data_IF_975440117428
#
_entry.id   IF_975440117428
#
_cell.length_a   1.000
_cell.length_b   1.000
_cell.length_c   1.000
_cell.angle_alpha   90.00
_cell.angle_beta   90.00
_cell.angle_gamma   90.00
#
_symmetry.space_group_name_H-M   'P 1'
#
loop_
_entity.id
_entity.type
_entity.pdbx_description
1 polymer ?
#
# COMPACT_ATOMS: atom_id res chain seq x y z
N UNK A 1 -5.44 -14.56 10.02
CA UNK A 1 -4.42 -15.09 11.00
C UNK A 1 -3.55 -15.63 10.04
N UNK A 2 -2.34 -15.26 10.89
CA UNK A 2 -1.12 -16.19 10.03
C UNK A 2 -1.21 -17.42 9.43
N UNK A 3 -1.72 -17.98 8.53
CA UNK A 3 -1.39 -19.55 8.00
C UNK A 3 -0.41 -20.62 8.51
N UNK A 4 0.60 -19.84 8.67
CA UNK A 4 1.91 -20.28 9.34
C UNK A 4 2.21 -20.54 10.69
N UNK A 5 0.95 -20.24 11.90
CA UNK A 5 1.33 -20.80 13.16
C UNK A 5 0.51 -22.01 13.43
N UNK A 6 1.20 -22.66 14.04
CA UNK A 6 0.53 -23.89 15.09
C UNK A 6 -0.15 -23.36 16.06
N UNK A 7 -1.46 -23.41 16.12
CA UNK A 7 -2.41 -23.08 16.80
C UNK A 7 -2.73 -23.70 17.76
N UNK A 8 -2.95 -23.76 18.85
CA UNK A 8 -3.65 -24.56 19.83
C UNK A 8 -4.64 -25.26 19.99
N UNK A 9 -4.95 -26.28 20.39
CA UNK A 9 -6.12 -27.14 20.40
C UNK A 9 -6.94 -26.37 21.98
N UNK A 10 -6.31 -25.68 22.60
CA UNK A 10 -7.18 -25.15 24.03
C UNK A 10 -8.25 -23.49 23.79
N UNK A 11 -8.49 -23.37 24.42
CA UNK A 11 -9.29 -22.40 24.68
C UNK A 11 -7.87 -21.04 24.17
N UNK A 12 -8.91 -20.22 23.17
CA UNK A 12 -8.04 -19.32 22.91
C UNK A 12 -8.54 -17.79 23.19
N UNK A 13 -8.20 -16.84 23.90
CA UNK A 13 -7.99 -15.76 24.65
C UNK A 13 -7.86 -14.63 23.75
N UNK A 14 -9.00 -13.48 23.36
CA UNK A 14 -9.33 -12.37 22.69
C UNK A 14 -9.75 -11.55 23.58
N UNK A 15 -8.76 -10.48 24.37
CA UNK A 15 -8.59 -9.23 24.79
C UNK A 15 -9.37 -7.81 23.82
N UNK A 16 -10.52 -7.48 24.21
CA UNK A 16 -10.99 -6.19 23.68
C UNK A 16 -10.80 -5.04 24.07
N UNK A 17 -10.21 -4.20 23.80
CA UNK A 17 -9.84 -2.31 24.22
C UNK A 17 -10.55 -1.49 23.15
N UNK A 18 -11.38 -0.61 23.86
CA UNK A 18 -11.59 0.50 23.27
C UNK A 18 -11.75 1.56 23.72
N UNK A 19 -11.64 2.99 23.50
CA UNK A 19 -11.35 4.05 23.64
C UNK A 19 -11.71 5.45 23.07
N UNK A 20 -12.98 6.26 23.19
CA UNK A 20 -13.30 7.30 22.80
C UNK A 20 -12.21 8.56 22.10
N UNK A 21 -12.62 8.67 21.28
CA UNK A 21 -11.79 9.92 20.21
C UNK A 21 -11.18 10.63 21.07
N UNK A 22 -11.28 11.56 22.72
CA UNK A 22 -10.98 12.35 23.66
C UNK A 22 -10.35 11.19 24.43
N UNK A 23 -10.13 10.01 25.00
CA UNK A 23 -9.40 9.17 25.47
C UNK A 23 -9.88 9.49 26.99
N UNK A 24 -10.78 9.92 27.21
CA UNK A 24 -11.51 10.31 28.14
C UNK A 24 -12.52 8.79 28.85
N UNK A 25 -12.99 7.69 28.16
CA UNK A 25 -13.19 6.78 28.47
C UNK A 25 -12.81 5.37 27.87
N UNK A 26 -12.96 4.62 28.63
CA UNK A 26 -11.76 3.12 28.18
C UNK A 26 -12.92 1.90 27.98
N UNK A 27 -12.87 0.77 27.50
CA UNK A 27 -14.44 -0.46 27.74
C UNK A 27 -13.21 -1.25 27.29
N UNK A 28 -13.22 -2.57 28.50
CA UNK A 28 -11.74 -3.30 28.09
C UNK A 28 -13.70 -4.37 28.04
N UNK A 29 -12.83 -5.30 27.58
CA UNK A 29 -13.39 -6.92 26.89
C UNK A 29 -12.73 -8.33 27.13
N UNK A 30 -13.17 -9.35 27.06
CA UNK A 30 -12.25 -11.05 26.86
C UNK A 30 -13.51 -11.51 27.19
N UNK A 31 -12.52 -12.63 26.00
CA UNK A 31 -13.52 -14.03 25.45
C UNK A 31 -12.44 -14.96 25.57
N UNK A 32 -12.85 -16.24 26.45
CA UNK A 32 -11.54 -17.53 26.31
C UNK A 32 -13.20 -18.62 26.01
N UNK A 33 -13.69 -18.22 25.33
CA UNK A 33 -14.81 -19.45 24.89
C UNK A 33 -14.68 -19.86 23.56
N UNK A 34 -14.16 -19.70 22.82
CA UNK A 34 -13.57 -20.40 21.86
C UNK A 34 -12.38 -20.96 21.49
N UNK A 35 -11.72 -21.68 20.38
CA UNK A 35 -10.67 -22.30 19.97
C UNK A 35 -10.40 -21.63 18.49
N UNK A 36 -9.27 -21.35 18.18
CA UNK A 36 -8.75 -21.04 17.11
C UNK A 36 -7.74 -22.11 17.01
N UNK A 37 -8.52 -23.17 15.73
CA UNK A 37 -8.18 -24.23 15.39
C UNK A 37 -8.33 -24.15 13.75
N UNK A 38 -7.52 -24.83 13.10
CA UNK A 38 -7.22 -24.86 11.82
C UNK A 38 -8.52 -25.04 10.65
N UNK A 39 -8.72 -25.42 9.56
CA UNK A 39 -9.46 -25.14 8.62
C UNK A 39 -10.15 -25.91 8.45
N UNK A 40 -11.14 -26.38 8.22
CA UNK A 40 -11.92 -27.98 7.74
C UNK A 40 -11.82 -27.91 6.07
N UNK A 41 -11.49 -26.62 5.25
CA UNK A 41 -11.64 -26.71 3.83
C UNK A 41 -10.20 -26.39 3.78
N UNK A 42 -9.56 -27.02 3.26
CA UNK A 42 -8.02 -26.93 2.25
C UNK A 42 -8.01 -26.46 0.95
N UNK A 43 -8.32 -24.86 1.30
CA UNK A 43 -7.72 -23.73 0.02
C UNK A 43 -6.44 -23.90 -0.68
N UNK A 44 -6.44 -24.39 -1.65
CA UNK A 44 -5.83 -24.77 -2.68
C UNK A 44 -5.45 -23.62 -3.50
N UNK A 45 -5.38 -22.52 -3.17
CA UNK A 45 -4.61 -21.18 -3.93
C UNK A 45 -3.53 -21.50 -4.22
N UNK A 46 -3.54 -20.88 -5.44
CA UNK A 46 -1.57 -20.69 -6.01
C UNK A 46 -1.31 -19.21 -6.56
N UNK A 47 -2.60 -18.71 -6.20
CA UNK A 47 -2.64 -16.98 -6.92
C UNK A 47 -2.03 -16.07 -5.97
N UNK A 48 -0.85 -14.91 -6.28
CA UNK A 48 -0.83 -14.33 -5.34
C UNK A 48 -1.50 -13.04 -5.91
N UNK A 49 -1.27 -12.08 -4.96
CA UNK A 49 -2.48 -10.64 -5.20
C UNK A 49 -1.76 -10.21 -6.65
N UNK A 50 -3.16 -9.47 -6.91
CA UNK A 50 -3.27 -8.56 -8.20
C UNK A 50 -2.44 -7.45 -7.60
N UNK A 51 -1.34 -6.47 -8.48
CA UNK A 51 -0.80 -5.48 -8.06
C UNK A 51 -0.95 -4.73 -9.23
N UNK A 52 -1.77 -3.32 -8.75
CA UNK A 52 -1.35 -2.07 -9.87
C UNK A 52 -0.35 -1.42 -9.24
N UNK A 53 0.75 -1.05 -9.42
CA UNK A 53 1.56 0.29 -9.32
C UNK A 53 2.14 1.30 -10.34
N UNK A 54 2.44 2.70 -9.82
CA UNK A 54 2.67 3.60 -10.82
C UNK A 54 3.51 4.39 -9.97
N UNK A 55 4.19 5.47 -10.62
CA UNK A 55 5.30 6.49 -10.17
C UNK A 55 4.21 7.90 -10.09
N UNK A 56 4.36 8.68 -9.28
CA UNK A 56 3.66 10.24 -9.41
C UNK A 56 2.39 10.16 -9.88
N UNK A 57 1.59 9.32 -11.16
CA UNK A 57 0.36 9.25 -11.34
C UNK A 57 0.21 8.26 -11.87
N UNK A 58 -1.32 7.53 -11.82
CA UNK A 58 -1.78 6.57 -12.33
C UNK A 58 -1.84 6.60 -13.71
N UNK A 59 -1.33 7.56 -14.62
CA UNK A 59 -1.06 7.52 -15.45
C UNK A 59 0.72 7.48 -16.04
N UNK A 60 1.32 7.20 -15.09
CA UNK A 60 2.34 6.77 -15.83
C UNK A 60 2.54 5.25 -16.45
N UNK A 61 3.45 5.63 -17.55
CA UNK A 61 3.75 4.39 -18.42
C UNK A 61 4.83 3.90 -17.85
N UNK A 62 4.74 2.50 -18.46
CA UNK A 62 6.24 1.21 -18.23
C UNK A 62 7.35 2.08 -19.11
N UNK A 63 8.73 2.54 -17.96
CA UNK A 63 9.71 3.72 -19.07
C UNK A 63 10.08 4.91 -18.87
N UNK A 64 8.70 5.57 -18.69
CA UNK A 64 8.55 7.15 -18.60
C UNK A 64 9.58 7.42 -17.48
N UNK A 65 9.50 8.90 -17.51
CA UNK A 65 10.21 9.97 -17.25
C UNK A 65 9.67 10.52 -15.76
N UNK A 66 10.53 10.85 -14.83
CA UNK A 66 9.99 11.22 -13.38
C UNK A 66 10.80 11.79 -12.77
N UNK A 67 10.66 12.67 -11.43
CA UNK A 67 11.34 13.62 -11.38
C UNK A 67 12.88 12.52 -10.09
N UNK A 68 13.92 13.30 -9.45
CA UNK A 68 14.77 13.02 -8.40
C UNK A 68 14.08 12.17 -7.46
N UNK A 69 12.58 12.45 -7.17
CA UNK A 69 12.29 12.13 -5.27
C UNK A 69 10.63 11.48 -6.70
N UNK A 70 10.76 10.41 -6.74
CA UNK A 70 8.90 9.44 -7.46
C UNK A 70 8.72 9.16 -6.08
N UNK A 71 7.27 9.52 -6.30
CA UNK A 71 6.57 9.02 -5.25
C UNK A 71 5.74 7.89 -5.74
N UNK A 72 5.72 6.66 -5.27
CA UNK A 72 5.56 5.27 -5.39
C UNK A 72 3.77 5.01 -5.00
N UNK A 73 3.37 4.38 -5.59
CA UNK A 73 2.19 3.99 -5.25
C UNK A 73 1.73 2.52 -5.63
N UNK A 74 0.93 1.82 -4.68
CA UNK A 74 0.73 0.55 -5.53
C UNK A 74 -0.73 -0.22 -4.78
N UNK A 75 -1.36 -0.27 -5.33
CA UNK A 75 -3.20 -0.62 -5.50
C UNK A 75 -2.99 -2.15 -5.07
N UNK A 76 -3.49 -2.86 -4.22
CA UNK A 76 -3.12 -3.95 -4.15
C UNK A 76 -4.79 -5.30 -3.77
N UNK A 77 -4.79 -6.16 -4.74
CA UNK A 77 -5.82 -7.02 -4.15
C UNK A 77 -6.08 -8.53 -4.29
N UNK A 78 -6.33 -8.90 -3.38
CA UNK A 78 -6.53 -10.67 -3.35
C UNK A 78 -7.71 -10.88 -3.00
N UNK A 79 -7.89 -12.05 -3.38
CA UNK A 79 -9.98 -12.87 -2.56
C UNK A 79 -9.48 -13.36 -1.60
N UNK A 80 -7.97 -13.84 -1.37
CA UNK A 80 -8.55 -14.29 0.09
C UNK A 80 -7.92 -14.03 1.18
N UNK A 81 -7.24 -12.51 1.04
CA UNK A 81 -7.24 -11.66 1.64
C UNK A 81 -5.82 -11.38 1.97
N UNK A 82 -4.96 -10.28 2.06
CA UNK A 82 -3.53 -9.79 1.84
C UNK A 82 -2.90 -9.89 3.41
N UNK A 83 -1.55 -10.28 3.27
CA UNK A 83 -0.98 -10.40 4.52
C UNK A 83 -0.29 -9.03 4.46
N UNK A 84 -0.56 -7.74 5.52
CA UNK A 84 -0.56 -6.50 5.42
C UNK A 84 0.60 -6.38 6.77
N UNK A 85 0.77 -7.54 7.40
CA UNK A 85 1.28 -7.63 8.68
C UNK A 85 2.81 -7.79 8.76
N UNK A 86 3.07 -8.80 7.22
CA UNK A 86 4.55 -8.99 6.91
C UNK A 86 4.84 -10.17 8.22
N UNK A 87 4.26 -11.28 8.52
CA UNK A 87 4.19 -12.24 8.94
C UNK A 87 4.56 -13.59 8.32
N UNK A 88 5.89 -13.94 9.13
CA UNK A 88 6.54 -14.82 8.42
C UNK A 88 7.58 -14.18 7.88
N UNK A 89 9.35 -15.19 8.43
CA UNK A 89 10.52 -14.22 7.35
C UNK A 89 10.30 -14.17 6.09
N UNK A 90 10.99 -12.90 5.79
CA UNK A 90 10.45 -12.68 3.84
C UNK A 90 9.57 -12.34 3.01
N UNK A 91 8.01 -12.31 4.33
CA UNK A 91 6.48 -12.15 3.71
C UNK A 91 6.48 -10.78 4.08
N UNK A 92 7.63 -9.66 3.71
CA UNK A 92 6.99 -8.39 3.75
C UNK A 92 6.53 -8.36 2.58
N UNK A 93 5.65 -6.99 2.31
CA UNK A 93 5.52 -6.24 1.15
C UNK A 93 6.92 -5.23 0.99
N UNK A 94 7.74 -6.07 -0.17
CA UNK A 94 8.90 -5.36 -0.53
C UNK A 94 9.45 -4.79 -1.72
N UNK A 95 9.62 -3.43 -1.43
CA UNK A 95 9.93 -2.46 -2.31
C UNK A 95 11.92 -2.38 -2.61
N UNK A 96 12.23 -2.69 -3.57
CA UNK A 96 13.58 -2.92 -3.91
C UNK A 96 14.29 -1.88 -5.16
N UNK A 97 15.15 -0.97 -5.22
CA UNK A 97 16.25 -0.49 -6.35
C UNK A 97 16.50 -0.67 -6.93
N UNK A 98 16.86 -0.84 -8.35
CA UNK A 98 17.75 -1.64 -9.02
C UNK A 98 18.45 -2.80 -8.67
N UNK A 99 17.78 -3.72 -7.99
CA UNK A 99 18.01 -5.22 -7.18
C UNK A 99 19.24 -4.76 -6.56
N UNK A 100 19.31 -3.36 -5.82
CA UNK A 100 20.48 -2.95 -4.83
C UNK A 100 19.68 -3.19 -3.15
N UNK A 101 20.08 -5.01 -2.40
CA UNK A 101 19.62 -4.43 -1.33
C UNK A 101 19.47 -3.63 -0.19
N UNK A 102 20.19 -2.53 -0.29
CA UNK A 102 20.72 -1.19 0.65
C UNK A 102 19.68 -0.62 0.03
N UNK A 103 19.01 -0.62 -1.34
CA UNK A 103 17.74 0.05 -1.13
C UNK A 103 16.52 -0.48 -1.18
N UNK A 104 16.25 -1.72 -0.60
CA UNK A 104 14.98 -2.54 -0.18
C UNK A 104 14.11 -1.89 1.09
N UNK A 105 13.40 -1.59 0.73
CA UNK A 105 12.37 -0.80 1.80
C UNK A 105 10.92 -1.76 2.17
N UNK A 106 10.63 -1.98 3.41
CA UNK A 106 9.30 -2.35 4.24
C UNK A 106 8.43 -1.39 3.91
N UNK A 107 7.40 -1.43 3.12
CA UNK A 107 6.02 -1.04 3.31
C UNK A 107 4.72 -1.43 3.91
N UNK A 108 4.95 -2.46 4.67
CA UNK A 108 3.83 -2.76 5.70
C UNK A 108 3.23 -1.75 6.55
N UNK A 109 3.89 -0.41 6.73
CA UNK A 109 3.81 0.16 7.97
C UNK A 109 3.14 1.52 6.59
N UNK A 110 3.55 0.84 5.63
CA UNK A 110 2.28 2.20 4.97
C UNK A 110 1.50 1.80 4.50
N UNK A 111 1.09 0.66 4.55
CA UNK A 111 0.13 0.08 3.93
C UNK A 111 -1.53 0.19 4.70
N UNK A 112 -2.72 0.54 4.10
CA UNK A 112 -3.75 0.52 4.70
C UNK A 112 -4.74 0.04 3.63
N UNK A 113 -5.62 -0.78 4.38
CA UNK A 113 -6.81 -1.51 3.80
C UNK A 113 -7.66 -0.29 3.06
N UNK A 114 -8.18 -0.87 2.46
CA UNK A 114 -9.71 -0.29 2.24
C UNK A 114 -10.59 -0.42 2.96
N UNK A 115 -11.79 0.82 3.25
CA UNK A 115 -12.70 0.43 4.19
C UNK A 115 -13.74 -0.69 3.88
N UNK A 116 -13.63 -1.46 5.12
CA UNK A 116 -14.84 -2.84 5.30
C UNK A 116 -14.09 -4.10 4.24
N UNK A 117 -12.85 -3.89 3.95
CA UNK A 117 -12.10 -4.86 3.04
C UNK A 117 -10.80 -5.36 4.00
N UNK A 118 -10.46 -6.75 3.53
CA UNK A 118 -9.41 -7.20 3.95
C UNK A 118 -8.75 -7.55 2.74
N UNK A 119 -9.28 -7.67 1.69
CA UNK A 119 -8.82 -8.31 0.24
C UNK A 119 -8.31 -7.24 -0.27
N UNK A 120 -8.60 -5.85 -0.17
CA UNK A 120 -7.93 -4.84 -1.09
C UNK A 120 -7.46 -3.78 -0.31
N UNK A 121 -6.34 -2.87 -0.86
CA UNK A 121 -5.75 -1.62 -0.03
C UNK A 121 -4.36 -1.19 -1.22
N UNK A 122 -4.02 -0.31 -0.61
CA UNK A 122 -3.15 0.28 -0.87
C UNK A 122 -1.62 0.66 0.00
N UNK A 123 -0.55 1.04 -0.77
CA UNK A 123 0.73 1.66 0.03
C UNK A 123 1.27 2.62 -0.88
N UNK A 124 1.62 3.83 -0.17
CA UNK A 124 2.44 4.39 -0.92
C UNK A 124 4.14 5.05 -0.26
N UNK A 125 4.76 5.33 -1.07
CA UNK A 125 6.55 5.48 -0.25
C UNK A 125 6.89 6.55 -1.38
N UNK A 126 7.47 7.69 -0.52
CA UNK A 126 8.61 8.70 -1.20
C UNK A 126 10.19 8.06 -1.46
N UNK A 127 9.74 7.63 -2.52
CA UNK A 127 11.24 7.12 -3.00
C UNK A 127 12.76 8.10 -2.47
N UNK A 128 13.56 7.60 -1.77
CA UNK A 128 14.73 8.75 -1.88
C UNK A 128 15.08 8.83 -3.33
N UNK A 129 16.01 10.35 -3.18
CA UNK A 129 16.88 10.65 -3.91
C UNK A 129 17.69 10.24 -4.75
N UNK A 130 17.00 9.91 -5.95
CA UNK A 130 17.66 9.11 -7.24
C UNK A 130 18.62 9.81 -8.22
N UNK A 131 19.79 9.44 -8.59
CA UNK A 131 20.70 9.67 -9.89
C UNK A 131 19.82 9.82 -10.85
N UNK A 132 20.14 10.44 -11.82
CA UNK A 132 19.52 10.93 -13.37
C UNK A 132 19.92 9.78 -14.02
N UNK A 133 18.98 9.23 -14.71
CA UNK A 133 19.19 7.75 -15.65
C UNK A 133 17.87 6.98 -15.41
N UNK A 134 18.33 5.70 -16.03
CA UNK A 134 17.72 4.38 -16.37
C UNK A 134 17.63 3.93 -14.91
N UNK A 135 16.44 3.29 -14.18
CA UNK A 135 16.36 2.90 -13.13
C UNK A 135 14.99 1.82 -13.11
N UNK A 136 14.92 1.13 -12.53
CA UNK A 136 14.28 -0.17 -11.95
C UNK A 136 13.53 -0.61 -10.60
N UNK A 137 12.75 -0.14 -10.65
CA UNK A 137 11.97 -0.62 -9.14
C UNK A 137 10.73 -1.95 -9.22
N UNK A 138 11.42 -2.25 -8.20
CA UNK A 138 10.69 -4.19 -8.25
C UNK A 138 9.51 -4.33 -6.81
N UNK A 139 8.22 -4.47 -6.98
CA UNK A 139 7.95 -4.74 -5.55
C UNK A 139 6.86 -6.03 -5.42
N UNK A 140 7.13 -6.58 -4.36
CA UNK A 140 6.87 -7.11 -3.89
C UNK A 140 5.68 -7.38 -3.38
N UNK A 141 4.55 -7.95 -2.93
CA UNK A 141 3.02 -8.34 -1.74
C UNK A 141 3.12 -9.76 -1.99
N UNK A 142 2.19 -10.09 -0.65
CA UNK A 142 1.59 -11.49 -0.23
C UNK A 142 0.60 -11.70 -0.02
N UNK A 143 -0.17 -12.80 -0.25
CA UNK A 143 -1.84 -12.89 0.32
C UNK A 143 -1.49 -13.55 1.36
N UNK A 144 -2.88 -14.18 2.65
CA UNK A 144 -2.87 -14.66 3.62
C UNK A 144 -2.33 -16.50 3.19
N UNK A 145 -2.11 -16.37 1.98
CA UNK A 145 -1.85 -18.49 1.57
C UNK A 145 -0.62 -18.36 1.57
N UNK A 146 0.28 -17.70 1.27
CA UNK A 146 1.24 -17.62 1.14
C UNK A 146 1.91 -17.46 0.07
N UNK A 147 1.15 -16.74 -1.11
CA UNK A 147 1.10 -16.67 -2.33
C UNK A 147 1.89 -14.93 -2.92
N UNK A 148 3.12 -14.78 -3.57
CA UNK A 148 3.16 -13.69 -3.69
C UNK A 148 3.34 -13.32 -5.05
N UNK A 149 2.89 -12.30 -5.22
CA UNK A 149 3.23 -11.92 -6.75
C UNK A 149 4.62 -10.47 -6.76
N UNK A 150 4.81 -10.31 -7.80
CA UNK A 150 6.14 -9.26 -8.11
C UNK A 150 6.03 -8.50 -9.50
N UNK A 151 5.81 -7.48 -8.98
CA UNK A 151 5.61 -6.38 -10.76
C UNK A 151 7.01 -5.75 -10.42
N UNK A 152 7.17 -5.53 -12.23
CA UNK A 152 8.45 -4.40 -12.09
C UNK A 152 8.28 -3.02 -12.80
N UNK A 153 8.86 -1.99 -12.30
CA UNK A 153 8.37 -0.89 -12.98
C UNK A 153 9.68 -0.28 -13.90
N UNK A 154 10.31 -0.06 -15.26
CA UNK A 154 11.43 0.29 -15.20
C UNK A 154 11.15 1.99 -15.57
N UNK A 155 11.82 3.06 -15.30
CA UNK A 155 11.63 4.25 -15.16
C UNK A 155 13.40 4.89 -15.98
N UNK A 156 13.05 6.66 -16.04
CA UNK A 156 14.02 7.53 -16.39
C UNK A 156 13.87 8.51 -15.58
N UNK A 157 15.13 8.65 -14.62
CA UNK A 157 15.28 9.82 -13.57
C UNK A 157 15.95 11.03 -14.46
N UNK A 158 14.89 11.96 -14.49
CA UNK A 158 15.29 13.34 -15.27
C UNK A 158 15.25 14.52 -13.93
N UNK A 159 16.66 15.36 -13.86
CA UNK A 159 16.89 15.98 -13.07
C UNK A 159 16.14 17.71 -13.37
N UNK A 160 15.81 18.28 -12.96
CA UNK A 160 14.43 19.61 -13.01
C UNK A 160 13.45 18.79 -14.00
N UNK A 161 12.78 18.07 -14.23
CA UNK A 161 11.48 17.55 -14.74
C UNK A 161 10.58 18.55 -14.44
N UNK A 162 9.79 19.47 -14.89
CA UNK A 162 8.66 20.37 -14.62
C UNK A 162 7.58 19.42 -14.66
N UNK A 163 6.93 19.69 -13.11
CA UNK A 163 5.63 19.12 -12.94
C UNK A 163 4.56 19.62 -13.69
N UNK A 164 3.80 18.46 -14.33
CA UNK A 164 2.59 18.75 -15.80
C UNK A 164 1.40 18.62 -14.80
N UNK A 165 0.44 20.13 -15.06
CA UNK A 165 -0.79 20.36 -14.57
C UNK A 165 -1.87 19.80 -16.06
N UNK A 166 -2.84 19.07 -15.29
CA UNK A 166 -3.66 18.90 -16.64
C UNK A 166 -4.98 18.93 -14.98
N UNK A 167 -6.43 18.64 -16.33
CA UNK A 167 -7.57 18.70 -15.69
C UNK A 167 -8.05 19.89 -15.00
N UNK A 168 -7.48 20.66 -15.26
CA UNK A 168 -7.71 21.73 -14.46
C UNK A 168 -9.51 22.38 -14.34
N UNK A 169 -10.01 22.30 -13.47
CA UNK A 169 -11.99 22.35 -13.24
C UNK A 169 -12.24 22.95 -12.31
N UNK A 170 -13.10 24.14 -12.45
CA UNK A 170 -14.03 24.61 -10.89
C UNK A 170 -15.22 24.07 -10.71
N UNK A 171 -15.45 24.03 -9.06
CA UNK A 171 -16.85 23.72 -8.65
C UNK A 171 -18.32 24.63 -9.16
N UNK A 172 -18.12 25.89 -9.48
CA UNK A 172 -19.25 26.87 -9.50
C UNK A 172 -18.15 28.13 -10.90
N UNK A 173 -18.95 27.91 -12.21
CA UNK A 173 -18.41 29.11 -12.63
C UNK A 173 -19.81 29.49 -13.36
N UNK A 174 -20.48 30.48 -13.13
CA UNK A 174 -19.88 32.07 -12.12
C UNK A 174 -19.81 31.84 -10.71
N UNK A 175 -19.11 31.72 -9.90
CA UNK A 175 -19.25 31.83 -8.55
C UNK A 175 -20.29 33.05 -7.78
N UNK A 176 -20.69 32.29 -6.74
CA UNK A 176 -21.71 33.41 -5.72
C UNK A 176 -20.61 33.98 -5.18
N UNK A 177 -20.35 33.77 -4.62
CA UNK A 177 -19.19 33.83 -3.35
C UNK A 177 -17.66 32.75 -3.07
N UNK A 178 -17.90 31.31 -3.13
CA UNK A 178 -16.61 30.72 -3.29
C UNK A 178 -16.85 30.00 -4.41
N UNK A 179 -15.64 29.52 -5.14
CA UNK A 179 -15.51 28.28 -6.05
C UNK A 179 -14.42 27.29 -5.50
N UNK A 180 -14.18 26.35 -5.80
CA UNK A 180 -12.72 25.28 -5.59
C UNK A 180 -12.60 25.03 -6.98
N UNK A 181 -11.14 25.43 -7.51
CA UNK A 181 -10.46 24.61 -8.16
C UNK A 181 -9.70 23.52 -7.92
N UNK A 182 -9.99 22.73 -9.10
CA UNK A 182 -9.33 21.50 -8.80
C UNK A 182 -8.11 20.89 -9.85
N UNK A 183 -7.22 20.73 -9.31
CA UNK A 183 -6.00 20.30 -10.19
C UNK A 183 -5.59 18.91 -10.13
N UNK A 184 -5.55 19.02 -11.47
CA UNK A 184 -4.70 17.34 -11.39
C UNK A 184 -3.33 17.40 -12.13
N UNK A 185 -2.23 16.68 -11.09
CA UNK A 185 -0.75 16.82 -11.19
C UNK A 185 -0.22 15.50 -11.12
N UNK A 186 1.01 16.01 -12.18
CA UNK A 186 1.90 14.48 -11.58
C UNK A 186 2.60 14.61 -10.49
N UNK A 187 3.06 15.37 -9.19
CA UNK A 187 3.81 15.54 -8.83
C UNK A 187 3.12 15.16 -6.79
N UNK A 188 2.69 13.71 -7.28
CA UNK A 188 2.04 13.02 -5.34
C UNK A 188 2.75 13.52 -4.56
N UNK A 189 2.57 13.98 -3.57
CA UNK A 189 3.27 13.90 -2.31
C UNK A 189 4.00 15.84 -2.06
N UNK A 190 3.76 16.50 -3.06
CA UNK A 190 4.60 17.66 -2.89
C UNK A 190 3.71 18.58 -2.91
N UNK A 191 4.58 20.01 -1.78
CA UNK A 191 3.45 20.76 -1.62
C UNK A 191 3.12 21.76 -3.11
N UNK A 192 2.21 22.33 -3.10
CA UNK A 192 1.94 23.38 -4.22
C UNK A 192 1.52 24.71 -3.63
N UNK A 193 2.34 25.67 -4.14
CA UNK A 193 1.97 27.00 -4.09
C UNK A 193 1.52 27.60 -5.15
N UNK A 194 0.00 27.98 -4.46
CA UNK A 194 -0.61 28.77 -5.71
C UNK A 194 -0.78 30.47 -5.52
#
# INVERSE_FOLDING_TARGET
MPKDLHYSDASALVNLYAVNTERTEIANGWCDKFVANGSDVADNDSIGPSIFCYLNSPSFVNGGKVNTTPYFVANIKDQDGLNASGSGIGHDMQLTIDGDMNKTYSLNDYFTFDFGSYTSGSTCYSLPELTPGKHRLQFRAWDVLNNSSTVQLDFTVVKGLQPNMFNVSVTENPASAKTTFIISHDRMGSNVDV
#
